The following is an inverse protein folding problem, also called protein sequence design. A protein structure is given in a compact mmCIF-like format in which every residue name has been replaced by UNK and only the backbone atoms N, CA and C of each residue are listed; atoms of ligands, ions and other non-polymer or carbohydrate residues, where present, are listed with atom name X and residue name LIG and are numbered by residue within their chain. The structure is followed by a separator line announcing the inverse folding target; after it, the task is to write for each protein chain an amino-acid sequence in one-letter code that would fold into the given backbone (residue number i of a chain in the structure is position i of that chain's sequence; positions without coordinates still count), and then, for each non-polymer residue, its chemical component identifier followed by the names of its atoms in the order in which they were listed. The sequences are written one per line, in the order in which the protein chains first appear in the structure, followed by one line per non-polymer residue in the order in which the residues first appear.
data_IF_692885541797
#
_entry.id   IF_692885541797
#
_cell.length_a   1.000
_cell.length_b   1.000
_cell.length_c   1.000
_cell.angle_alpha   90.00
_cell.angle_beta   90.00
_cell.angle_gamma   90.00
#
_symmetry.space_group_name_H-M   'P 1'
#
loop_
_entity.id
_entity.type
_entity.pdbx_description
1 polymer ?
#
# COMPACT_ATOMS: atom_id res chain seq x y z
N UNK A 1 -23.46 -0.72 -29.85
CA UNK A 1 -22.07 -0.16 -29.63
C UNK A 1 -21.91 -1.04 -28.03
N UNK A 2 -20.84 -1.83 -28.06
CA UNK A 2 -20.42 -2.40 -26.95
C UNK A 2 -19.06 -1.10 -26.36
N UNK A 3 -19.56 -1.00 -24.94
CA UNK A 3 -18.14 0.16 -24.20
C UNK A 3 -17.16 -0.59 -24.12
N UNK A 4 -16.34 -0.43 -24.82
CA UNK A 4 -14.62 -0.93 -24.94
C UNK A 4 -14.39 -0.31 -23.67
N UNK A 5 -13.82 -1.74 -22.95
CA UNK A 5 -13.33 -1.42 -21.14
C UNK A 5 -11.76 -1.18 -21.09
N UNK A 6 -11.48 -0.08 -21.41
CA UNK A 6 -10.29 0.43 -21.53
C UNK A 6 -9.25 -0.06 -20.11
N UNK A 7 -8.44 -0.91 -20.50
CA UNK A 7 -7.32 -0.69 -19.18
C UNK A 7 -6.99 -0.10 -18.53
N UNK A 8 -6.57 0.27 -17.60
CA UNK A 8 -6.07 1.09 -16.78
C UNK A 8 -4.66 1.51 -17.26
N UNK A 9 -4.10 0.57 -18.02
CA UNK A 9 -2.76 0.63 -18.34
C UNK A 9 -2.85 1.60 -19.94
N UNK A 10 -3.62 1.28 -20.37
CA UNK A 10 -4.11 2.23 -22.09
C UNK A 10 -4.57 3.33 -21.05
N UNK A 11 -5.35 3.38 -20.35
CA UNK A 11 -6.10 4.93 -20.14
C UNK A 11 -4.44 5.74 -19.46
N UNK A 12 -3.29 5.13 -19.08
CA UNK A 12 -2.46 5.76 -18.71
C UNK A 12 -1.44 6.12 -19.78
N UNK A 13 -0.98 5.36 -20.51
CA UNK A 13 -0.58 5.57 -21.58
C UNK A 13 -0.75 6.34 -22.83
N UNK A 14 -2.41 6.68 -22.79
CA UNK A 14 -2.86 7.73 -23.85
C UNK A 14 -2.95 9.34 -23.09
N UNK A 15 -3.16 9.04 -21.80
CA UNK A 15 -3.74 10.81 -21.14
C UNK A 15 -1.82 11.08 -20.31
N UNK A 16 -0.94 10.30 -19.68
CA UNK A 16 0.49 10.50 -18.87
C UNK A 16 1.16 10.30 -20.09
N UNK A 17 1.63 11.91 -20.51
CA UNK A 17 2.12 12.15 -21.77
C UNK A 17 3.31 12.92 -21.51
N UNK A 18 3.70 13.82 -20.40
CA UNK A 18 4.81 14.38 -20.21
C UNK A 18 5.00 14.52 -18.52
N UNK A 19 6.14 15.14 -18.32
CA UNK A 19 6.08 15.57 -16.65
C UNK A 19 6.46 14.04 -15.81
N UNK A 20 5.75 13.80 -14.90
CA UNK A 20 6.14 12.83 -13.88
C UNK A 20 5.15 11.90 -13.95
N UNK A 21 4.20 12.49 -14.53
CA UNK A 21 3.23 11.45 -15.52
C UNK A 21 3.75 10.55 -16.04
N UNK A 22 4.44 11.34 -17.49
CA UNK A 22 4.98 10.21 -18.33
C UNK A 22 6.22 9.65 -17.27
N UNK A 23 7.03 10.14 -16.76
CA UNK A 23 8.12 8.99 -16.08
C UNK A 23 7.26 8.01 -15.27
N UNK A 24 6.41 8.16 -14.63
CA UNK A 24 5.19 6.99 -14.38
C UNK A 24 5.23 5.61 -15.44
N UNK A 25 4.88 6.31 -16.73
CA UNK A 25 4.35 5.34 -17.36
C UNK A 25 5.71 4.74 -18.44
N UNK A 26 7.17 5.84 -17.90
CA UNK A 26 8.54 5.18 -18.47
C UNK A 26 9.01 3.95 -17.64
N UNK A 27 8.88 4.61 -16.09
CA UNK A 27 9.36 3.18 -14.73
C UNK A 27 8.42 1.96 -14.84
N UNK A 28 6.98 2.10 -15.48
CA UNK A 28 6.05 1.05 -15.64
C UNK A 28 6.70 -0.01 -16.26
N UNK A 29 7.02 0.69 -17.93
CA UNK A 29 7.68 -0.37 -19.09
C UNK A 29 9.08 -0.98 -18.65
N UNK A 30 10.12 0.10 -17.81
CA UNK A 30 11.44 -0.15 -17.61
C UNK A 30 11.42 -1.77 -16.65
N UNK A 31 10.50 -1.91 -15.79
CA UNK A 31 10.13 -2.52 -14.70
C UNK A 31 9.52 -4.05 -15.69
N UNK A 32 8.58 -3.86 -16.29
CA UNK A 32 7.93 -5.17 -17.14
C UNK A 32 9.40 -5.45 -18.32
N UNK A 33 10.07 -4.63 -18.99
CA UNK A 33 11.56 -5.06 -19.83
C UNK A 33 12.59 -5.78 -19.05
N UNK A 34 12.62 -5.20 -18.03
CA UNK A 34 13.44 -5.92 -16.79
C UNK A 34 13.24 -7.41 -16.48
N UNK A 35 11.35 -7.83 -16.76
CA UNK A 35 11.57 -8.97 -15.98
C UNK A 35 11.33 -10.21 -17.01
N UNK A 36 10.63 -9.34 -18.46
CA UNK A 36 10.92 -10.19 -19.97
C UNK A 36 12.39 -10.36 -20.24
N UNK A 37 13.18 -10.08 -19.82
CA UNK A 37 14.22 -10.20 -20.09
C UNK A 37 15.02 -11.16 -19.05
N UNK A 38 14.47 -11.75 -18.31
CA UNK A 38 14.94 -12.91 -17.35
C UNK A 38 15.38 -12.09 -15.79
N UNK A 39 15.71 -10.74 -15.85
CA UNK A 39 15.81 -10.37 -14.34
C UNK A 39 15.08 -10.58 -14.02
N UNK A 40 15.74 -10.99 -12.07
CA UNK A 40 14.95 -10.45 -10.92
C UNK A 40 14.78 -8.93 -9.96
N UNK A 41 13.87 -8.48 -9.73
CA UNK A 41 13.42 -7.51 -9.43
C UNK A 41 13.06 -7.80 -7.65
N UNK A 42 13.95 -6.62 -6.96
CA UNK A 42 13.78 -6.64 -5.62
C UNK A 42 12.77 -5.56 -5.13
N UNK A 43 12.25 -5.58 -4.12
CA UNK A 43 11.31 -4.37 -3.76
C UNK A 43 11.84 -4.13 -2.36
N UNK A 44 11.99 -2.78 -1.92
CA UNK A 44 12.42 -2.02 -0.83
C UNK A 44 11.16 -1.26 0.01
N UNK A 45 10.75 -1.36 0.98
CA UNK A 45 9.41 -0.98 1.69
C UNK A 45 9.92 -0.51 2.88
N UNK A 46 9.93 1.06 3.13
CA UNK A 46 9.49 1.69 3.81
C UNK A 46 8.68 1.13 5.35
N UNK A 47 8.75 1.69 6.44
CA UNK A 47 7.24 1.31 7.47
C UNK A 47 6.45 1.64 7.22
N UNK A 48 4.47 1.51 7.67
CA UNK A 48 3.58 2.27 7.73
C UNK A 48 3.26 1.88 5.95
N UNK A 49 3.61 0.68 5.26
CA UNK A 49 3.30 0.32 3.61
C UNK A 49 2.28 -0.92 3.89
N UNK A 50 2.23 -1.53 5.18
CA UNK A 50 1.49 -2.42 5.07
C UNK A 50 0.07 -2.19 5.58
N UNK A 51 0.10 -1.12 6.70
CA UNK A 51 -0.91 0.27 6.87
C UNK A 51 -1.89 0.67 5.35
N UNK A 52 -0.77 1.28 4.46
CA UNK A 52 -1.41 1.56 2.95
C UNK A 52 -1.77 0.21 2.42
N UNK A 53 -2.02 -1.07 2.55
CA UNK A 53 -2.49 -2.37 2.18
C UNK A 53 -1.94 -2.52 0.99
N UNK A 54 -0.78 -2.14 0.88
CA UNK A 54 0.47 -2.13 -0.22
C UNK A 54 0.72 -4.34 -0.44
N UNK A 55 0.44 -4.60 0.60
CA UNK A 55 0.55 -6.01 0.75
C UNK A 55 -0.61 -6.74 -0.33
N UNK A 56 -1.81 -6.15 -0.64
CA UNK A 56 -2.97 -6.91 -1.40
C UNK A 56 -2.53 -6.76 -2.67
N UNK A 57 -1.48 -5.90 -3.49
CA UNK A 57 -0.85 -5.64 -4.32
C UNK A 57 0.23 -6.89 -4.94
N UNK A 58 1.37 -6.46 -3.90
CA UNK A 58 2.81 -6.81 -3.61
C UNK A 58 2.47 -8.39 -3.90
N UNK A 59 1.26 -9.14 -3.33
CA UNK A 59 0.91 -10.67 -2.91
C UNK A 59 0.61 -10.73 -4.05
N UNK A 60 -0.07 -10.42 -5.16
CA UNK A 60 -0.38 -10.63 -6.46
C UNK A 60 0.90 -10.38 -7.47
N UNK A 61 1.62 -9.75 -7.56
CA UNK A 61 2.64 -9.29 -7.93
C UNK A 61 3.64 -10.94 -7.87
N UNK A 62 3.81 -11.33 -6.63
CA UNK A 62 4.73 -12.43 -6.36
C UNK A 62 4.15 -13.52 -7.06
N UNK A 63 2.75 -13.70 -6.91
CA UNK A 63 2.01 -15.11 -7.55
C UNK A 63 2.17 -15.48 -9.11
N UNK A 64 2.88 -13.83 -9.41
CA UNK A 64 2.69 -14.04 -10.94
C UNK A 64 4.56 -13.53 -11.06
N UNK A 65 5.15 -14.05 -10.45
CA UNK A 65 6.77 -13.52 -10.12
C UNK A 65 7.14 -12.40 -11.03
N UNK A 66 7.08 -11.80 -10.59
CA UNK A 66 7.25 -10.41 -10.81
C UNK A 66 7.21 -9.55 -9.76
N UNK A 67 7.60 -9.81 -8.46
CA UNK A 67 8.75 -10.01 -7.62
C UNK A 67 8.85 -10.58 -6.75
N UNK A 68 10.59 -10.70 -6.49
CA UNK A 68 11.55 -12.04 -6.47
C UNK A 68 11.69 -12.29 -4.77
N UNK A 69 12.09 -10.58 -4.35
CA UNK A 69 12.90 -10.13 -3.23
C UNK A 69 11.86 -9.01 -2.82
N UNK A 70 12.03 -9.25 -1.42
CA UNK A 70 11.25 -7.91 -0.52
C UNK A 70 12.28 -7.86 0.72
N UNK A 71 12.39 -6.60 1.06
CA UNK A 71 13.38 -5.93 2.18
C UNK A 71 12.51 -4.82 2.86
N UNK A 72 11.74 -4.97 4.00
CA UNK A 72 11.30 -4.51 4.42
C UNK A 72 11.57 -4.42 6.05
N UNK A 73 10.57 -3.55 6.61
CA UNK A 73 10.88 -3.19 8.04
C UNK A 73 10.28 -4.50 8.78
N UNK A 74 10.47 -4.74 9.88
CA UNK A 74 9.69 -5.97 10.89
C UNK A 74 8.06 -5.51 10.96
N UNK A 75 7.71 -4.26 11.40
CA UNK A 75 6.87 -3.53 11.33
C UNK A 75 5.91 -4.08 10.39
N UNK A 76 6.57 -3.80 8.85
CA UNK A 76 5.36 -3.76 7.42
C UNK A 76 4.90 -5.67 7.77
N UNK A 77 5.51 -6.45 8.46
CA UNK A 77 4.98 -7.71 8.58
C UNK A 77 4.59 -8.14 9.65
N UNK A 78 4.59 -7.30 10.63
CA UNK A 78 3.51 -7.23 11.65
C UNK A 78 2.43 -7.04 11.60
N UNK A 79 2.18 -5.91 10.65
CA UNK A 79 1.21 -5.13 10.53
C UNK A 79 0.15 -6.19 9.36
N UNK A 80 1.06 -6.45 8.28
CA UNK A 80 0.47 -7.55 7.41
C UNK A 80 -0.44 -8.96 7.94
N UNK A 81 0.24 -9.33 9.27
CA UNK A 81 0.02 -10.05 9.74
C UNK A 81 -1.95 -9.88 10.31
N UNK A 82 -1.32 -8.65 11.18
CA UNK A 82 -3.06 -7.64 11.66
C UNK A 82 -3.97 -7.80 10.81
N UNK A 83 -3.81 -7.47 10.13
CA UNK A 83 -4.25 -7.01 8.65
C UNK A 83 -4.98 -8.16 8.36
N UNK A 84 -4.74 -9.53 8.66
CA UNK A 84 -5.01 -10.76 8.29
C UNK A 84 -6.16 -11.15 8.87
N UNK A 85 -5.95 -10.97 9.79
CA UNK A 85 -6.82 -11.20 11.70
C UNK A 85 -8.06 -10.25 11.90
N UNK A 86 -7.87 -8.89 11.78
CA UNK A 86 -8.62 -7.74 12.26
C UNK A 86 -8.57 -6.35 11.60
N UNK A 87 -8.69 -6.85 10.20
CA UNK A 87 -8.61 -5.79 8.97
C UNK A 87 -10.14 -5.03 9.38
N UNK A 88 -11.29 -5.83 9.83
CA UNK A 88 -12.53 -5.15 10.28
C UNK A 88 -12.62 -4.28 11.08
N UNK A 89 -11.32 -4.58 12.18
CA UNK A 89 -11.05 -3.08 13.55
C UNK A 89 -11.06 -2.16 12.69
N UNK A 90 -10.22 -1.67 12.14
CA UNK A 90 -9.51 -0.57 11.65
C UNK A 90 -10.61 0.31 11.25
N UNK A 91 -10.40 1.53 12.09
CA UNK A 91 -10.97 2.70 11.14
C UNK A 91 -10.19 3.79 10.66
N UNK A 92 -11.04 4.37 9.86
CA UNK A 92 -10.44 5.59 9.02
C UNK A 92 -10.99 6.72 8.94
N UNK A 93 -10.24 7.90 9.81
CA UNK A 93 -10.38 9.18 10.10
C UNK A 93 -9.76 9.96 8.91
N UNK A 94 -10.69 9.93 8.03
CA UNK A 94 -10.41 11.49 6.47
C UNK A 94 -9.74 12.37 7.37
N UNK A 95 -10.53 13.33 8.10
CA UNK A 95 -9.71 14.65 8.35
C UNK A 95 -9.03 14.68 9.52
N UNK A 96 -8.18 13.84 9.17
CA UNK A 96 -6.84 13.55 10.55
C UNK A 96 -6.05 14.70 11.31
N UNK A 97 -6.28 15.86 9.86
CA UNK A 97 -5.20 16.79 9.67
C UNK A 97 -5.77 17.74 10.92
N UNK A 98 -7.31 17.93 11.15
CA UNK A 98 -7.84 18.96 11.58
C UNK A 98 -8.21 18.19 13.41
N UNK A 99 -7.77 17.25 13.35
CA UNK A 99 -7.74 16.65 14.86
C UNK A 99 -7.09 17.58 16.04
N UNK A 100 -8.01 17.84 16.98
CA UNK A 100 -7.27 18.74 17.91
C UNK A 100 -6.18 17.66 19.05
N UNK A 101 -5.27 18.30 19.26
CA UNK A 101 -4.16 17.62 20.80
C UNK A 101 -5.81 16.45 21.79
N UNK A 102 -6.53 17.19 21.77
CA UNK A 102 -7.38 16.29 22.69
C UNK A 102 -8.04 15.72 21.66
N UNK A 103 -8.59 15.53 21.14
CA UNK A 103 -9.24 14.33 20.23
C UNK A 103 -8.39 13.55 19.58
N UNK A 104 -6.84 13.71 19.72
CA UNK A 104 -5.83 12.64 19.59
C UNK A 104 -6.12 11.77 20.58
N UNK A 105 -5.70 12.41 22.36
CA UNK A 105 -5.91 11.93 23.37
C UNK A 105 -7.25 11.08 23.46
N UNK A 106 -8.33 11.18 22.90
CA UNK A 106 -9.48 10.85 23.29
C UNK A 106 -9.06 9.39 22.24
N UNK A 107 -8.37 9.40 21.28
CA UNK A 107 -8.53 8.44 20.28
C UNK A 107 -7.60 7.13 21.08
N UNK A 108 -6.61 7.72 21.45
CA UNK A 108 -5.49 6.80 22.68
C UNK A 108 -6.48 5.96 23.77
N UNK A 109 -6.45 6.69 24.45
CA UNK A 109 -7.47 7.04 25.65
C UNK A 109 -8.93 5.54 25.08
N UNK A 110 -8.92 5.32 24.01
CA UNK A 110 -10.26 4.68 23.02
C UNK A 110 -9.41 3.45 22.70
N UNK A 111 -7.69 2.94 23.14
CA UNK A 111 -7.25 2.08 22.15
C UNK A 111 -7.00 1.85 20.69
N UNK A 112 -7.22 3.51 20.54
CA UNK A 112 -7.11 3.48 18.88
C UNK A 112 -5.71 4.28 18.78
N UNK A 113 -4.36 3.80 17.87
CA UNK A 113 -3.29 3.88 17.69
C UNK A 113 -3.21 4.49 16.11
N UNK A 114 -3.21 5.71 16.03
CA UNK A 114 -3.69 6.54 14.50
C UNK A 114 -1.96 6.16 13.90
N UNK A 115 -2.11 6.17 12.95
CA UNK A 115 -1.27 6.33 11.81
C UNK A 115 -1.71 6.89 10.28
N UNK A 116 -1.28 7.63 10.16
CA UNK A 116 -2.24 9.12 9.27
C UNK A 116 -3.15 9.33 9.62
N UNK A 117 -4.13 8.91 8.24
CA UNK A 117 -5.72 8.60 8.31
C UNK A 117 -6.19 7.55 8.89
N UNK A 118 -5.80 6.45 9.20
CA UNK A 118 -6.21 4.92 9.75
C UNK A 118 -5.44 4.88 11.33
N UNK A 119 -6.64 4.22 11.84
CA UNK A 119 -6.31 3.84 13.45
C UNK A 119 -6.23 2.20 13.49
N UNK A 120 -5.45 2.00 14.13
CA UNK A 120 -5.24 0.40 14.71
C UNK A 120 -5.38 0.23 16.19
N UNK A 121 -6.21 -0.70 16.15
CA UNK A 121 -6.57 -1.43 18.22
C UNK A 121 -5.25 -1.67 18.46
N UNK A 122 -5.16 -1.06 19.67
CA UNK A 122 -3.84 -1.18 20.37
C UNK A 122 -3.66 -2.72 21.11
N UNK A 123 -5.09 -3.20 21.09
CA UNK A 123 -5.24 -5.10 21.58
C UNK A 123 -4.83 -6.10 20.29
N UNK A 124 -4.67 -5.52 19.19
CA UNK A 124 -3.74 -6.13 18.18
C UNK A 124 -2.34 -6.01 18.54
N UNK A 125 -1.85 -5.18 19.25
CA UNK A 125 -0.69 -4.79 19.33
C UNK A 125 -0.15 -5.69 20.64
N UNK A 126 -0.91 -6.51 20.88
CA UNK A 126 -1.01 -7.42 22.16
C UNK A 126 -0.65 -8.65 22.22
N UNK A 127 -0.86 -9.23 21.22
CA UNK A 127 -0.41 -10.24 20.36
C UNK A 127 0.79 -10.93 20.02
N UNK A 128 1.69 -10.51 21.03
CA UNK A 128 3.05 -10.71 21.42
C UNK A 128 3.15 -12.20 21.84
#
# INVERSE_FOLDING_TARGET
MGKQKHSVSTFLVEHFKHFNSAALVDAAKAYQEQLENGNKMMITLAGAMSTAELGKSLAEMIRQDKVHIISCTGANLEEDLMNLVAHSHYKRIPAYRDLTPQQEWDLLEKGLNRVTDTCIPEELSLIH
#
